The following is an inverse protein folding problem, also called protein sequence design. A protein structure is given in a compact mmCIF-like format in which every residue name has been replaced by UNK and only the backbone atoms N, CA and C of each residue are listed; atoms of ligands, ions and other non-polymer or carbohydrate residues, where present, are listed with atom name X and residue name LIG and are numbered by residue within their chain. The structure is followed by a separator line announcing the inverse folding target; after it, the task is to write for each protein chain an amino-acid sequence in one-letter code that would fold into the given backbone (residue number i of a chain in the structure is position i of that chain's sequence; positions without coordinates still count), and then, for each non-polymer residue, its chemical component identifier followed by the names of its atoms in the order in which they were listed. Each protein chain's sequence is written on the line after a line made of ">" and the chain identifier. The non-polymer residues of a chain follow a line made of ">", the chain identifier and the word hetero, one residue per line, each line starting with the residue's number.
data_IF_679522816368
#
_entry.id   IF_679522816368
#
_cell.length_a   1.000
_cell.length_b   1.000
_cell.length_c   1.000
_cell.angle_alpha   90.00
_cell.angle_beta   90.00
_cell.angle_gamma   90.00
#
_symmetry.space_group_name_H-M   'P 1'
#
loop_
_entity.id
_entity.type
_entity.pdbx_description
1 polymer ?
#
# COMPACT_ATOMS: atom_id res chain seq x y z
N UNK A 1 -24.64 22.87 2.20
CA UNK A 1 -22.67 23.55 1.78
C UNK A 1 -22.84 23.77 0.69
N UNK A 2 -22.16 25.05 0.70
CA UNK A 2 -21.70 25.74 -1.09
C UNK A 2 -20.58 25.05 -1.42
N UNK A 3 -20.75 24.50 -2.60
CA UNK A 3 -19.62 23.86 -3.67
C UNK A 3 -18.71 24.68 -3.57
N UNK A 4 -17.26 24.81 -3.19
CA UNK A 4 -16.68 25.87 -3.67
C UNK A 4 -16.22 26.50 -5.07
N UNK A 5 -15.72 27.64 -5.88
CA UNK A 5 -16.03 27.82 -7.15
C UNK A 5 -15.24 26.99 -7.56
N UNK A 6 -15.36 26.27 -8.79
CA UNK A 6 -14.33 25.48 -9.65
C UNK A 6 -13.17 27.13 -9.69
N UNK A 7 -11.80 26.35 -9.27
CA UNK A 7 -10.70 27.26 -9.50
C UNK A 7 -10.08 26.61 -11.23
N UNK A 8 -10.16 27.29 -12.24
CA UNK A 8 -9.04 26.54 -13.41
C UNK A 8 -7.80 26.56 -13.19
N UNK A 9 -7.59 25.47 -12.75
CA UNK A 9 -6.00 25.50 -11.84
C UNK A 9 -5.57 24.53 -13.15
N UNK A 10 -4.62 25.02 -13.82
CA UNK A 10 -4.01 24.30 -15.60
C UNK A 10 -2.76 23.49 -14.81
N UNK A 11 -2.66 22.65 -13.70
CA UNK A 11 -1.43 22.20 -14.00
C UNK A 11 -1.94 21.47 -11.99
N UNK A 12 -1.49 20.16 -12.59
CA UNK A 12 -1.66 19.12 -11.47
C UNK A 12 -0.98 19.58 -9.96
N UNK A 13 0.01 20.28 -10.20
CA UNK A 13 0.79 20.20 -8.82
C UNK A 13 0.41 21.55 -8.00
N UNK A 14 -0.17 23.14 -8.46
CA UNK A 14 -0.50 23.96 -8.06
C UNK A 14 -2.62 23.43 -7.44
N UNK A 15 -3.00 22.30 -7.80
CA UNK A 15 -3.94 21.64 -6.84
C UNK A 15 -3.27 20.73 -6.18
N UNK A 16 -2.64 20.18 -5.78
CA UNK A 16 -2.25 19.27 -4.92
C UNK A 16 -1.56 20.08 -4.03
N UNK A 17 -0.87 21.37 -3.78
CA UNK A 17 0.02 22.23 -2.91
C UNK A 17 -1.14 22.92 -2.34
N UNK A 18 -2.83 22.95 -2.98
CA UNK A 18 -3.68 24.02 -2.23
C UNK A 18 -4.53 22.84 -1.10
N UNK A 19 -4.41 21.59 -1.73
CA UNK A 19 -5.14 20.33 -0.73
C UNK A 19 -3.79 20.16 0.35
N UNK A 20 -2.59 20.29 0.21
CA UNK A 20 -1.64 19.97 1.48
C UNK A 20 -2.00 21.29 2.59
N UNK A 21 -1.97 22.64 2.00
CA UNK A 21 -1.86 23.39 2.48
C UNK A 21 -3.22 23.61 3.59
N UNK A 22 -4.44 23.27 2.88
CA UNK A 22 -5.61 22.97 3.10
C UNK A 22 -6.08 22.74 4.62
N UNK A 23 -5.49 21.14 4.78
CA UNK A 23 -5.01 20.45 5.72
C UNK A 23 -4.69 21.08 7.24
N UNK A 24 -3.69 21.74 6.74
CA UNK A 24 -3.08 22.53 7.95
C UNK A 24 -3.48 23.66 8.57
N UNK A 25 -4.23 24.21 7.73
CA UNK A 25 -5.13 25.60 7.94
C UNK A 25 -6.19 24.95 8.88
N UNK A 26 -6.98 24.00 8.46
CA UNK A 26 -7.98 23.04 8.86
C UNK A 26 -7.74 23.05 10.45
N UNK A 27 -6.67 22.16 10.62
CA UNK A 27 -6.20 21.63 11.82
C UNK A 27 -6.21 22.82 12.26
N UNK A 28 -5.35 23.74 12.78
CA UNK A 28 -5.25 24.81 12.88
C UNK A 28 -6.51 25.98 13.46
N UNK A 29 -7.50 26.48 12.31
CA UNK A 29 -8.42 27.03 12.73
C UNK A 29 -9.62 26.28 13.37
N UNK A 30 -9.93 24.98 13.36
CA UNK A 30 -10.78 24.26 14.10
C UNK A 30 -10.46 23.68 14.85
N UNK A 31 -9.36 23.86 15.38
CA UNK A 31 -8.71 22.79 16.53
C UNK A 31 -9.15 21.69 16.34
N UNK A 32 -8.70 20.98 15.50
CA UNK A 32 -8.35 19.64 15.20
C UNK A 32 -7.87 18.93 16.00
N UNK A 33 -8.98 17.94 16.77
CA UNK A 33 -8.09 16.60 17.63
C UNK A 33 -7.87 15.82 17.12
N UNK A 34 -8.34 15.02 16.41
CA UNK A 34 -7.49 14.17 15.23
C UNK A 34 -8.10 13.63 14.22
N UNK A 35 -7.49 13.11 13.19
CA UNK A 35 -8.21 12.83 11.85
C UNK A 35 -7.50 11.50 11.30
N UNK A 36 -8.05 11.23 10.16
CA UNK A 36 -7.76 10.04 9.45
C UNK A 36 -7.42 10.05 8.53
N UNK A 37 -5.80 9.95 7.96
CA UNK A 37 -5.64 10.24 7.15
C UNK A 37 -5.06 8.75 5.68
N UNK A 38 -4.86 8.99 4.39
CA UNK A 38 -4.04 8.24 3.83
C UNK A 38 -2.30 8.55 3.96
N UNK A 39 -1.53 8.14 3.78
CA UNK A 39 0.14 7.67 3.90
C UNK A 39 0.17 9.26 2.61
N UNK A 40 -0.61 9.41 1.63
CA UNK A 40 0.10 10.76 0.64
C UNK A 40 -0.14 11.93 1.22
N UNK A 41 -1.16 11.95 2.07
CA UNK A 41 -1.49 12.76 2.66
C UNK A 41 -0.61 13.31 3.94
N UNK A 42 -0.59 12.74 4.37
CA UNK A 42 0.89 13.03 5.63
C UNK A 42 2.10 13.02 5.33
N UNK A 43 2.32 12.82 4.27
CA UNK A 43 3.80 13.13 2.86
C UNK A 43 3.77 14.32 2.10
N UNK A 44 2.51 14.81 1.94
CA UNK A 44 2.18 15.97 1.31
C UNK A 44 2.47 16.98 2.37
N UNK A 45 1.67 16.87 3.50
CA UNK A 45 1.74 17.70 4.61
C UNK A 45 3.11 18.26 5.68
N UNK A 46 4.01 16.80 5.15
CA UNK A 46 5.00 16.92 5.89
C UNK A 46 6.25 18.37 4.95
N UNK A 47 5.69 17.62 3.44
CA UNK A 47 6.32 18.60 2.45
C UNK A 47 6.21 20.01 1.94
N UNK A 48 4.79 20.75 3.08
CA UNK A 48 4.57 22.19 3.01
C UNK A 48 5.67 22.99 3.70
N UNK A 49 6.04 23.77 3.33
CA UNK A 49 7.00 25.08 2.54
C UNK A 49 6.22 25.62 4.54
N UNK A 50 7.00 25.88 4.87
CA UNK A 50 6.83 26.39 6.57
C UNK A 50 6.22 25.71 7.49
N UNK A 51 6.20 24.56 7.20
CA UNK A 51 5.08 23.23 8.24
C UNK A 51 5.23 23.48 9.73
N UNK A 52 6.56 24.63 10.22
CA UNK A 52 6.87 24.39 11.57
C UNK A 52 5.81 25.60 12.13
N UNK A 53 5.56 26.58 11.47
CA UNK A 53 4.77 27.89 11.84
C UNK A 53 2.91 27.41 11.84
N UNK A 54 2.65 26.41 11.59
CA UNK A 54 0.88 26.06 11.62
C UNK A 54 1.33 25.37 13.28
N UNK A 55 0.30 26.34 14.23
CA UNK A 55 -0.23 25.57 15.57
C UNK A 55 -0.90 24.08 15.37
N UNK A 56 -0.33 23.14 15.58
CA UNK A 56 -0.94 22.09 15.33
C UNK A 56 -0.87 21.14 17.21
N UNK A 57 -1.09 22.39 17.84
CA UNK A 57 -1.11 21.73 19.41
C UNK A 57 -2.40 21.15 20.01
N UNK A 58 -3.12 21.18 19.23
CA UNK A 58 -4.98 20.60 19.45
C UNK A 58 -5.00 19.72 18.47
N UNK A 59 -3.66 18.66 18.41
CA UNK A 59 -4.03 16.80 17.66
C UNK A 59 -3.41 16.13 18.78
N UNK A 60 -4.06 15.98 18.92
CA UNK A 60 -3.86 14.31 20.10
C UNK A 60 -3.65 12.94 19.20
N UNK A 61 -4.26 12.77 18.33
CA UNK A 61 -4.10 11.27 17.37
C UNK A 61 -4.36 11.43 16.14
N UNK A 62 -3.59 10.33 15.19
CA UNK A 62 -3.56 10.74 13.73
C UNK A 62 -3.96 9.58 13.78
N UNK A 63 -4.49 8.50 13.21
CA UNK A 63 -4.47 7.54 12.28
C UNK A 63 -4.39 7.44 10.69
N UNK A 64 -2.94 6.91 10.47
CA UNK A 64 -3.05 6.68 8.93
C UNK A 64 -3.27 5.04 8.36
N UNK A 65 -3.20 4.82 6.58
CA UNK A 65 -3.28 3.53 6.47
C UNK A 65 -3.81 4.04 5.00
N UNK A 66 -4.21 3.18 4.07
CA UNK A 66 -4.14 2.91 3.16
C UNK A 66 -3.10 2.20 1.79
N UNK A 67 -2.58 2.34 2.69
CA UNK A 67 -0.76 1.83 1.63
C UNK A 67 0.42 1.83 2.71
N UNK A 68 1.71 1.58 2.42
CA UNK A 68 2.35 1.14 3.16
C UNK A 68 3.50 2.79 3.24
N UNK A 69 3.59 2.91 4.63
CA UNK A 69 4.73 4.28 5.35
C UNK A 69 6.23 3.72 4.66
N UNK A 70 6.63 4.68 4.22
CA UNK A 70 8.34 4.49 4.01
C UNK A 70 8.87 4.48 5.96
N UNK A 71 9.57 3.79 6.40
CA UNK A 71 9.87 4.32 7.95
C UNK A 71 10.86 5.52 8.12
N UNK A 72 11.48 5.86 7.38
CA UNK A 72 12.10 7.47 7.07
C UNK A 72 10.85 8.45 7.24
N UNK A 73 9.69 8.15 6.64
CA UNK A 73 8.61 8.83 6.67
C UNK A 73 8.51 9.02 7.80
N UNK A 74 8.08 7.53 8.50
CA UNK A 74 7.07 7.75 9.95
C UNK A 74 7.96 8.04 10.37
N UNK A 75 9.79 8.34 10.73
CA UNK A 75 10.38 8.57 11.87
C UNK A 75 10.35 10.39 11.64
N UNK A 76 10.29 10.70 10.32
CA UNK A 76 9.69 12.03 10.21
C UNK A 76 8.32 13.01 10.83
N UNK A 77 7.15 11.70 10.83
CA UNK A 77 5.91 12.09 11.09
C UNK A 77 6.01 12.21 13.11
N UNK A 78 6.77 11.50 13.05
CA UNK A 78 7.06 11.18 14.74
C UNK A 78 7.45 12.28 15.40
N UNK A 79 8.76 13.00 14.60
CA UNK A 79 9.30 14.23 14.98
C UNK A 79 8.42 15.50 15.07
N UNK A 80 7.19 15.46 13.75
CA UNK A 80 6.60 16.92 14.34
C UNK A 80 5.56 17.16 14.47
N UNK A 81 4.88 15.84 14.92
CA UNK A 81 3.54 16.14 15.20
C UNK A 81 3.31 15.88 16.70
N UNK A 82 2.83 16.33 16.83
CA UNK A 82 2.74 16.62 18.67
C UNK A 82 1.60 15.88 18.81
N UNK A 83 1.36 14.19 18.50
CA UNK A 83 0.09 13.82 18.97
C UNK A 83 0.55 12.22 18.63
N UNK A 84 -0.17 11.66 19.05
CA UNK A 84 -0.15 9.82 19.30
C UNK A 84 -0.28 9.50 17.38
N UNK A 85 0.59 8.72 16.84
CA UNK A 85 0.23 8.11 15.74
C UNK A 85 0.42 6.73 15.60
N UNK A 86 -0.88 5.86 15.05
CA UNK A 86 -1.59 4.93 14.74
C UNK A 86 -1.69 4.40 13.46
N UNK A 87 -1.22 3.53 13.15
CA UNK A 87 -1.51 2.71 11.57
C UNK A 87 -2.18 1.72 11.91
N UNK A 88 -3.41 2.16 11.12
CA UNK A 88 -4.98 1.32 10.29
C UNK A 88 -4.58 0.28 9.64
N UNK A 89 -4.60 -1.09 9.40
CA UNK A 89 -4.45 -1.81 8.09
C UNK A 89 -6.19 -2.17 7.54
N UNK A 90 -6.91 -2.09 6.41
CA UNK A 90 -7.94 -2.72 6.44
C UNK A 90 -8.81 -1.90 5.07
N UNK A 91 -10.09 -2.53 4.38
CA UNK A 91 -10.43 -2.43 3.30
C UNK A 91 -11.93 -2.01 3.85
N UNK A 92 -12.35 -1.74 2.75
CA UNK A 92 -14.40 -1.18 2.88
C UNK A 92 -14.81 -2.27 3.36
N UNK A 93 -14.42 -3.59 2.90
CA UNK A 93 -15.51 -4.65 2.99
C UNK A 93 -15.26 -4.81 4.53
N UNK A 94 -14.40 -4.27 5.70
CA UNK A 94 -14.17 -5.24 7.19
C UNK A 94 -13.74 -3.95 7.99
N UNK A 95 -13.86 -2.36 7.15
CA UNK A 95 -13.16 -1.33 8.29
C UNK A 95 -11.58 -1.71 8.50
N UNK A 96 -11.25 -0.99 9.65
CA UNK A 96 -9.88 -1.30 10.46
C UNK A 96 -10.03 -2.72 10.94
N UNK A 97 -9.09 -3.45 10.21
CA UNK A 97 -8.86 -4.32 11.11
C UNK A 97 -7.71 -5.40 11.83
N UNK A 98 -6.50 -4.51 11.60
CA UNK A 98 -5.32 -4.93 12.13
C UNK A 98 -4.73 -3.05 12.84
N UNK A 99 -4.26 -3.22 13.94
CA UNK A 99 -3.19 -1.61 14.07
C UNK A 99 -1.74 -1.84 14.43
N UNK A 100 -0.78 -0.98 14.02
CA UNK A 100 0.21 -0.40 14.31
C UNK A 100 0.00 0.29 15.70
N UNK A 101 0.37 0.36 16.45
CA UNK A 101 0.17 1.15 18.10
C UNK A 101 1.08 2.02 18.13
N UNK A 102 1.20 3.48 18.90
CA UNK A 102 2.00 4.21 19.23
C UNK A 102 3.16 3.75 19.79
N UNK A 103 3.10 2.68 20.54
CA UNK A 103 4.05 2.28 21.40
C UNK A 103 5.15 1.28 20.35
N UNK A 104 4.58 0.40 19.73
CA UNK A 104 5.39 0.22 18.72
C UNK A 104 5.98 1.17 17.80
N UNK A 105 5.48 2.28 17.07
CA UNK A 105 6.16 3.46 16.51
C UNK A 105 7.47 3.84 17.15
N UNK A 106 6.85 4.23 18.49
CA UNK A 106 8.25 4.64 19.43
C UNK A 106 9.34 3.59 19.52
N UNK A 107 8.91 2.56 20.02
CA UNK A 107 9.98 1.41 19.98
C UNK A 107 10.59 1.07 18.74
N UNK A 108 10.14 0.53 17.77
CA UNK A 108 10.72 0.48 16.30
C UNK A 108 11.36 1.80 15.78
N UNK A 109 10.83 3.49 15.70
CA UNK A 109 11.48 3.97 15.25
C UNK A 109 12.62 5.56 15.57
N UNK A 110 12.42 5.21 16.99
CA UNK A 110 13.40 5.75 17.90
C UNK A 110 14.13 4.82 19.12
N UNK A 111 13.55 4.25 19.33
CA UNK A 111 14.48 3.37 20.24
C UNK A 111 15.17 2.20 19.52
N UNK A 112 15.10 1.57 18.71
CA UNK A 112 15.77 0.72 17.56
C UNK A 112 14.88 -0.52 17.87
N UNK A 113 14.45 -0.36 18.40
CA UNK A 113 14.05 -1.80 19.18
C UNK A 113 13.11 -2.83 17.92
N UNK A 114 13.19 -3.66 17.34
CA UNK A 114 11.99 -4.37 16.42
C UNK A 114 11.59 -3.53 15.15
N UNK A 115 12.90 -2.70 14.60
CA UNK A 115 12.34 -1.78 13.01
C UNK A 115 11.82 -2.29 12.29
N UNK A 116 11.77 -3.75 12.08
CA UNK A 116 11.08 -4.45 10.80
C UNK A 116 9.68 -4.43 10.92
N UNK A 117 9.06 -3.82 12.76
CA UNK A 117 7.76 -3.64 12.72
C UNK A 117 6.87 -2.41 12.15
N UNK A 118 7.66 -1.88 11.69
CA UNK A 118 7.34 -0.74 10.95
C UNK A 118 7.09 -0.93 9.57
N UNK A 119 7.24 -1.94 8.80
CA UNK A 119 6.85 -2.62 7.59
C UNK A 119 5.27 -3.29 7.94
N UNK A 120 5.08 -3.60 9.21
CA UNK A 120 3.89 -4.81 9.42
C UNK A 120 2.80 -3.39 9.17
N UNK A 121 1.80 -4.19 9.01
CA UNK A 121 0.66 -3.86 9.44
C UNK A 121 -0.30 -3.91 10.58
N UNK A 122 0.48 -3.91 11.68
CA UNK A 122 0.56 -4.65 12.94
C UNK A 122 0.02 -5.64 13.10
N UNK A 123 -1.47 -6.00 14.45
CA UNK A 123 -1.97 -6.85 14.99
C UNK A 123 -3.38 -6.80 15.19
N UNK A 124 -3.76 -8.02 15.58
CA UNK A 124 -5.40 -7.85 15.39
C UNK A 124 -5.86 -6.92 16.42
N UNK A 125 -7.19 -6.03 15.55
CA UNK A 125 -7.76 -4.91 16.57
C UNK A 125 -8.50 -6.00 17.59
N UNK A 126 -9.19 -5.00 18.44
CA UNK A 126 -10.10 -5.24 19.74
C UNK A 126 -11.54 -5.97 19.42
N UNK A 127 -11.86 -5.74 18.51
CA UNK A 127 -13.14 -6.58 17.67
C UNK A 127 -13.52 -7.23 16.67
N UNK A 128 -11.70 -7.12 16.23
CA UNK A 128 -11.50 -8.72 14.80
C UNK A 128 -10.55 -9.88 15.58
N UNK A 129 -10.80 -11.02 14.82
CA UNK A 129 -10.07 -11.68 14.79
C UNK A 129 -9.55 -12.11 13.46
N UNK A 130 -8.20 -12.42 13.74
CA UNK A 130 -7.32 -12.46 12.19
C UNK A 130 -6.26 -13.64 12.20
N UNK A 131 -6.09 -14.10 10.93
CA UNK A 131 -5.19 -15.13 10.61
C UNK A 131 -4.86 -14.84 9.32
N UNK A 132 -3.54 -15.63 9.36
CA UNK A 132 -3.47 -15.35 8.00
C UNK A 132 -3.03 -17.14 7.73
N UNK A 133 -3.70 -17.72 6.23
CA UNK A 133 -4.25 -19.04 5.98
C UNK A 133 -3.76 -19.37 4.61
N UNK A 134 -3.69 -20.60 4.77
CA UNK A 134 -3.15 -21.32 3.40
C UNK A 134 -5.08 -21.51 2.60
N UNK A 135 -4.53 -21.95 0.91
CA UNK A 135 -5.53 -22.03 0.40
C UNK A 135 -6.78 -22.73 0.93
N UNK A 136 -6.71 -23.68 1.46
CA UNK A 136 -7.53 -24.73 2.71
C UNK A 136 -8.23 -24.25 3.75
N UNK A 137 -7.60 -22.95 4.21
CA UNK A 137 -8.30 -22.02 5.30
C UNK A 137 -7.62 -23.04 6.55
N UNK A 138 -6.68 -23.30 6.55
CA UNK A 138 -5.41 -23.48 7.76
C UNK A 138 -4.59 -22.60 8.19
N UNK A 139 -4.45 -22.03 9.18
CA UNK A 139 -3.32 -21.20 9.31
C UNK A 139 -2.43 -21.52 9.27
N UNK A 140 -0.98 -20.65 8.40
CA UNK A 140 -0.31 -21.14 8.66
C UNK A 140 1.14 -20.48 9.20
N UNK A 141 2.21 -21.38 9.60
CA UNK A 141 3.27 -20.71 10.76
C UNK A 141 3.42 -19.58 10.61
N UNK A 142 3.70 -19.42 12.05
CA UNK A 142 4.00 -17.17 12.49
C UNK A 142 5.38 -17.52 12.47
N UNK A 143 6.13 -17.84 11.52
CA UNK A 143 7.38 -18.09 11.06
C UNK A 143 8.37 -16.55 10.28
N UNK A 144 7.36 -15.48 10.01
CA UNK A 144 8.13 -14.36 9.23
C UNK A 144 8.14 -14.88 7.90
N UNK A 145 8.19 -15.86 7.19
CA UNK A 145 8.79 -16.91 5.96
C UNK A 145 7.28 -17.49 5.25
N UNK A 146 6.38 -18.07 6.24
CA UNK A 146 5.15 -18.95 5.19
C UNK A 146 4.31 -17.87 4.64
N UNK A 147 4.04 -17.86 3.41
CA UNK A 147 2.99 -16.55 2.88
C UNK A 147 1.00 -17.62 3.28
N UNK A 148 0.21 -16.79 3.57
CA UNK A 148 -0.69 -17.16 3.50
C UNK A 148 -1.65 -15.84 3.16
N UNK A 149 -3.11 -16.36 2.84
CA UNK A 149 -4.20 -15.05 2.75
C UNK A 149 -4.69 -14.38 4.43
N UNK A 150 -4.70 -13.34 4.32
CA UNK A 150 -4.91 -12.59 5.38
C UNK A 150 -6.78 -12.80 5.45
N UNK A 151 -7.33 -13.85 6.79
CA UNK A 151 -9.27 -13.89 6.78
C UNK A 151 -9.30 -13.40 8.21
N UNK A 152 -10.50 -12.53 7.84
CA UNK A 152 -10.91 -11.43 9.78
C UNK A 152 -12.23 -12.18 9.53
N UNK A 153 -12.96 -11.71 10.94
CA UNK A 153 -13.77 -12.19 11.20
C UNK A 153 -14.04 -10.86 12.76
N UNK A 154 -15.48 -10.27 11.99
CA UNK A 154 -15.62 -9.03 13.38
C UNK A 154 -16.93 -9.02 12.69
N UNK A 155 -17.80 -8.13 13.83
CA UNK A 155 -18.95 -7.68 13.46
C UNK A 155 -19.03 -6.30 12.12
N UNK A 156 -17.61 -5.98 12.33
CA UNK A 156 -17.45 -4.58 11.72
C UNK A 156 -17.59 -5.17 10.26
N UNK A 157 -17.25 -6.61 9.58
CA UNK A 157 -17.26 -6.82 8.29
C UNK A 157 -18.94 -6.70 7.30
N UNK A 158 -18.75 -6.29 6.13
CA UNK A 158 -19.99 -5.91 5.44
C UNK A 158 -20.93 -7.31 5.53
N UNK A 159 -22.15 -7.20 4.72
CA UNK A 159 -23.21 -8.27 4.88
C UNK A 159 -22.59 -9.27 3.82
N UNK A 160 -22.55 -8.19 2.91
CA UNK A 160 -22.01 -8.82 0.84
C UNK A 160 -22.22 -7.45 0.04
N UNK A 161 -21.83 -7.95 -0.85
CA UNK A 161 -21.66 -6.87 -2.05
C UNK A 161 -23.14 -7.03 -2.62
N UNK A 162 -23.52 -5.41 -2.93
CA UNK A 162 -24.89 -5.11 -3.14
C UNK A 162 -25.26 -5.94 -4.53
N UNK A 163 -26.04 -6.84 -4.68
CA UNK A 163 -26.22 -7.51 -5.69
C UNK A 163 -25.69 -8.83 -6.43
N UNK A 164 -24.59 -8.80 -5.79
CA UNK A 164 -23.81 -9.41 -5.89
C UNK A 164 -23.19 -11.27 -5.00
N UNK A 165 -24.12 -11.91 -4.85
CA UNK A 165 -24.19 -13.01 -4.29
C UNK A 165 -22.95 -13.98 -4.46
N UNK A 166 -22.71 -13.62 -5.87
CA UNK A 166 -21.26 -14.57 -6.26
C UNK A 166 -20.34 -14.27 -5.70
N UNK A 167 -19.93 -13.38 -5.52
CA UNK A 167 -18.85 -12.39 -5.45
C UNK A 167 -18.81 -12.51 -3.36
N UNK A 168 -19.67 -12.48 -3.22
CA UNK A 168 -19.96 -12.07 -1.11
C UNK A 168 -19.64 -13.84 -1.22
N UNK A 169 -20.09 -14.87 -1.81
CA UNK A 169 -19.61 -16.35 -1.45
C UNK A 169 -18.52 -16.28 -1.47
N UNK A 170 -17.93 -15.90 -2.44
CA UNK A 170 -16.25 -15.87 -2.45
C UNK A 170 -15.26 -15.11 -1.72
N UNK A 171 -15.79 -14.30 -1.08
CA UNK A 171 -15.11 -13.32 0.27
C UNK A 171 -15.71 -13.98 1.64
N UNK A 172 -16.86 -14.09 1.85
CA UNK A 172 -17.01 -14.43 2.64
C UNK A 172 -17.25 -16.06 3.20
N UNK A 173 -16.27 -16.76 3.55
CA UNK A 173 -16.31 -18.18 3.98
C UNK A 173 -17.00 -19.01 5.16
N UNK A 174 -17.68 -19.42 5.53
CA UNK A 174 -17.67 -20.17 6.97
C UNK A 174 -17.15 -18.81 7.85
N UNK A 175 -18.26 -17.66 7.82
CA UNK A 175 -17.91 -16.49 8.52
C UNK A 175 -16.64 -15.92 8.71
N UNK A 176 -15.55 -15.92 7.87
CA UNK A 176 -14.50 -15.31 7.66
C UNK A 176 -14.30 -14.46 6.11
N UNK A 177 -13.64 -13.30 6.36
CA UNK A 177 -13.86 -12.15 5.00
C UNK A 177 -11.87 -12.66 4.89
N UNK A 178 -12.21 -13.14 3.21
CA UNK A 178 -10.79 -13.22 3.14
C UNK A 178 -10.65 -11.97 2.19
N UNK A 179 -9.23 -11.56 2.21
CA UNK A 179 -9.31 -9.87 2.29
C UNK A 179 -8.63 -10.27 0.72
N UNK A 180 -8.03 -11.27 0.38
CA UNK A 180 -7.47 -11.19 -0.65
C UNK A 180 -5.80 -10.44 -0.95
N UNK A 181 -5.08 -10.34 0.60
CA UNK A 181 -4.07 -9.67 0.71
C UNK A 181 -3.21 -10.92 1.04
N UNK A 182 -2.13 -11.19 0.73
CA UNK A 182 -1.21 -12.02 0.96
C UNK A 182 -0.17 -11.47 1.95
N UNK A 183 0.45 -12.29 2.98
CA UNK A 183 0.98 -11.71 4.21
C UNK A 183 1.75 -13.12 4.75
N UNK A 184 2.55 -12.58 5.50
CA UNK A 184 3.47 -13.41 6.26
C UNK A 184 3.04 -13.09 7.84
N UNK A 185 3.16 -13.89 9.00
CA UNK A 185 3.39 -13.20 10.42
C UNK A 185 4.12 -13.40 11.52
N UNK A 186 4.63 -12.86 11.79
CA UNK A 186 5.57 -13.53 13.21
C UNK A 186 4.93 -14.23 14.40
N UNK A 187 6.21 -14.31 15.32
CA UNK A 187 5.39 -14.95 16.54
C UNK A 187 4.90 -13.84 17.39
N UNK A 188 5.11 -12.84 17.28
CA UNK A 188 4.55 -11.79 18.05
C UNK A 188 2.90 -11.43 17.20
N UNK A 189 2.31 -11.93 16.24
CA UNK A 189 1.25 -11.97 15.39
C UNK A 189 1.09 -10.49 14.92
N UNK A 190 2.56 -10.09 14.77
CA UNK A 190 2.31 -8.89 13.44
C UNK A 190 2.55 -8.95 12.18
N UNK A 191 1.68 -8.58 11.43
CA UNK A 191 1.56 -8.71 9.56
C UNK A 191 2.40 -8.09 9.02
N UNK A 192 2.91 -8.92 8.02
CA UNK A 192 3.67 -8.12 6.84
C UNK A 192 3.15 -8.51 5.66
N UNK A 193 2.27 -7.55 5.03
CA UNK A 193 1.77 -7.91 3.71
C UNK A 193 2.60 -7.93 2.85
N UNK A 194 2.81 -8.83 1.88
CA UNK A 194 3.66 -9.19 0.81
C UNK A 194 3.02 -8.33 -0.69
N UNK A 195 1.50 -9.10 -0.95
CA UNK A 195 1.11 -8.68 -1.89
C UNK A 195 -0.77 -8.87 -2.23
N UNK A 196 -1.39 -8.23 -3.63
CA UNK A 196 -2.46 -9.05 -3.36
C UNK A 196 -2.31 -10.47 -4.12
N UNK A 197 -3.49 -11.33 -3.83
CA UNK A 197 -3.78 -12.36 -4.38
C UNK A 197 -3.09 -12.21 -5.79
N UNK A 198 -4.57 -11.43 -6.49
CA UNK A 198 -4.36 -10.87 -8.04
C UNK A 198 -3.68 -10.37 -8.74
N UNK A 199 -2.90 -9.84 -7.97
CA UNK A 199 -1.31 -9.15 -8.12
C UNK A 199 -0.47 -9.86 -8.00
N UNK A 200 -0.08 -10.67 -7.43
CA UNK A 200 0.67 -12.09 -7.61
C UNK A 200 1.04 -12.35 -9.09
N UNK A 201 2.35 -12.72 -9.28
CA UNK A 201 3.02 -12.80 -10.41
C UNK A 201 3.25 -14.78 -10.49
N UNK A 202 2.58 -15.67 -11.14
CA UNK A 202 2.99 -17.14 -11.16
C UNK A 202 4.00 -17.18 -12.31
N UNK A 203 5.19 -17.38 -12.19
CA UNK A 203 6.12 -17.57 -13.38
C UNK A 203 7.02 -18.89 -13.03
N UNK A 204 6.78 -19.72 -13.63
CA UNK A 204 7.31 -21.08 -13.55
C UNK A 204 7.20 -21.85 -12.59
N UNK A 205 6.06 -21.56 -11.93
CA UNK A 205 5.13 -21.81 -10.47
C UNK A 205 6.35 -21.27 -9.56
N UNK A 206 6.65 -20.27 -9.67
CA UNK A 206 7.34 -19.56 -8.24
C UNK A 206 6.00 -18.16 -7.98
N UNK A 207 6.09 -17.86 -6.98
CA UNK A 207 5.17 -16.80 -6.25
C UNK A 207 6.17 -15.63 -6.50
N UNK A 208 5.74 -14.54 -7.89
CA UNK A 208 6.50 -13.53 -7.51
C UNK A 208 5.36 -11.91 -7.04
N UNK A 209 6.10 -11.10 -5.79
CA UNK A 209 5.25 -10.10 -5.27
C UNK A 209 5.16 -8.87 -6.30
N UNK A 210 4.66 -8.80 -6.50
CA UNK A 210 5.17 -7.24 -7.76
C UNK A 210 5.51 -6.37 -6.77
N UNK A 211 5.00 -5.88 -5.88
CA UNK A 211 5.83 -4.97 -4.73
C UNK A 211 7.08 -5.05 -4.58
N UNK A 212 7.56 -6.72 -4.40
CA UNK A 212 8.95 -6.84 -4.09
C UNK A 212 9.60 -6.12 -5.17
N UNK A 213 9.47 -6.07 -6.73
CA UNK A 213 9.67 -6.10 -7.91
C UNK A 213 9.68 -4.27 -7.71
N UNK A 214 8.41 -3.82 -7.33
CA UNK A 214 8.45 -2.39 -7.42
C UNK A 214 9.73 -1.74 -6.56
N UNK A 215 9.88 -2.18 -5.75
CA UNK A 215 10.75 -1.50 -4.14
C UNK A 215 11.99 -1.95 -4.93
N UNK A 216 12.42 -2.78 -5.58
CA UNK A 216 13.61 -3.26 -6.41
C UNK A 216 14.55 -1.89 -7.26
N UNK A 217 13.34 -1.80 -7.86
CA UNK A 217 13.28 -1.21 -9.12
C UNK A 217 13.24 0.76 -8.96
N UNK A 218 12.54 1.13 -7.70
CA UNK A 218 12.35 2.30 -7.00
C UNK A 218 13.73 2.53 -6.92
N UNK A 219 14.90 1.53 -6.08
CA UNK A 219 15.99 1.95 -5.93
C UNK A 219 17.12 2.47 -6.60
N UNK A 220 16.59 2.47 -8.12
CA UNK A 220 17.30 3.68 -9.50
C UNK A 220 17.07 4.66 -9.03
N UNK A 221 18.12 5.34 -9.19
CA UNK A 221 17.75 7.04 -8.88
C UNK A 221 17.09 8.03 -9.62
N UNK A 222 17.00 7.43 -11.17
CA UNK A 222 15.91 8.06 -12.44
C UNK A 222 14.70 7.46 -11.62
N UNK A 223 14.38 6.83 -10.96
CA UNK A 223 12.71 6.43 -10.90
C UNK A 223 11.90 7.11 -10.27
N UNK A 224 10.94 7.65 -10.51
CA UNK A 224 10.14 8.28 -9.81
C UNK A 224 8.80 7.66 -9.28
N UNK A 225 8.18 6.18 -10.32
CA UNK A 225 7.31 5.66 -9.75
C UNK A 225 7.06 4.27 -10.46
N UNK A 226 6.67 3.01 -10.20
CA UNK A 226 6.94 1.63 -10.95
C UNK A 226 5.51 0.97 -10.84
N UNK A 227 4.85 0.39 -11.27
CA UNK A 227 3.63 -0.53 -11.48
C UNK A 227 4.59 -1.81 -12.24
N UNK A 228 4.34 -3.12 -11.57
CA UNK A 228 4.57 -4.28 -11.77
C UNK A 228 3.64 -4.99 -11.64
N UNK A 229 3.63 -6.46 -13.14
CA UNK A 229 2.26 -7.50 -13.13
C UNK A 229 2.58 -8.14 -13.66
N UNK A 230 2.26 -8.75 -13.66
CA UNK A 230 1.96 -10.11 -14.78
C UNK A 230 1.66 -10.16 -16.19
N UNK A 231 2.06 -10.48 -17.70
CA UNK A 231 1.92 -10.81 -18.16
C UNK A 231 1.86 -12.13 -19.28
N UNK A 232 1.11 -12.41 -19.72
CA UNK A 232 1.21 -14.20 -20.14
C UNK A 232 2.52 -14.46 -20.96
N UNK A 233 2.83 -15.77 -20.64
CA UNK A 233 4.23 -16.14 -21.34
C UNK A 233 3.93 -17.99 -21.58
N UNK A 234 4.52 -17.75 -22.95
CA UNK A 234 4.21 -19.48 -23.16
C UNK A 234 5.30 -20.25 -22.39
N UNK A 235 6.18 -20.13 -21.97
CA UNK A 235 7.42 -20.76 -20.91
C UNK A 235 6.54 -21.07 -19.98
N UNK A 236 7.09 -19.73 -19.11
CA UNK A 236 6.81 -19.47 -18.07
C UNK A 236 5.23 -19.37 -16.94
N UNK A 237 4.10 -19.24 -18.00
CA UNK A 237 2.55 -18.71 -17.82
C UNK A 237 2.79 -17.68 -17.76
N UNK A 238 3.19 -16.63 -16.60
CA UNK A 238 3.51 -15.62 -16.79
C UNK A 238 4.81 -15.31 -16.40
N UNK A 239 5.10 -13.40 -17.09
CA UNK A 239 6.34 -12.92 -17.13
C UNK A 239 6.21 -11.48 -16.28
N UNK A 240 7.10 -11.08 -15.58
CA UNK A 240 7.35 -10.31 -14.90
C UNK A 240 7.87 -8.96 -15.81
N UNK A 241 6.69 -8.12 -16.08
CA UNK A 241 6.53 -6.65 -17.06
C UNK A 241 6.58 -5.38 -15.68
N UNK A 242 7.62 -4.35 -15.97
CA UNK A 242 7.28 -3.28 -15.29
C UNK A 242 7.19 -2.20 -16.24
N UNK A 243 6.05 -1.09 -16.08
CA UNK A 243 5.72 0.30 -16.15
C UNK A 243 6.63 1.15 -15.32
N UNK A 244 7.42 1.97 -15.57
CA UNK A 244 8.12 2.85 -15.35
C UNK A 244 7.89 4.36 -15.63
N UNK A 245 7.81 5.44 -14.47
CA UNK A 245 7.89 6.40 -14.46
C UNK A 245 9.01 7.55 -13.85
N UNK A 246 10.08 8.15 -15.00
CA UNK A 246 11.36 8.74 -14.40
C UNK A 246 10.65 10.00 -14.04
N UNK A 247 11.99 10.45 -13.32
CA UNK A 247 12.21 11.86 -12.76
C UNK A 247 12.23 12.52 -13.77
N UNK A 248 11.81 14.18 -13.57
CA UNK A 248 11.98 15.07 -14.62
C UNK A 248 13.23 14.89 -14.80
N UNK A 249 13.80 15.13 -16.31
CA UNK A 249 14.96 15.66 -16.56
C UNK A 249 16.32 14.55 -16.53
N UNK A 250 15.90 13.33 -16.23
CA UNK A 250 16.24 12.14 -15.38
C UNK A 250 16.65 11.00 -17.18
N UNK A 251 17.01 9.95 -17.47
CA UNK A 251 17.00 9.08 -18.18
C UNK A 251 17.95 8.01 -17.55
N UNK A 252 16.79 6.83 -18.06
CA UNK A 252 17.56 5.53 -17.76
C UNK A 252 17.18 4.36 -19.18
N UNK A 253 17.91 3.45 -19.05
CA UNK A 253 17.57 2.47 -20.27
C UNK A 253 16.37 1.40 -19.76
N UNK A 254 16.11 0.65 -20.28
CA UNK A 254 15.32 -0.44 -20.23
C UNK A 254 16.57 -1.53 -19.13
N UNK A 255 17.75 -2.06 -19.58
CA UNK A 255 19.05 -2.62 -18.98
C UNK A 255 18.97 -1.64 -17.45
N UNK A 256 18.89 -0.65 -17.67
CA UNK A 256 19.47 -0.39 -16.00
C UNK A 256 18.23 -0.51 -15.15
N UNK A 257 17.06 -0.30 -15.47
CA UNK A 257 16.11 -0.82 -14.40
C UNK A 257 16.17 -2.38 -13.90
N UNK A 258 16.23 -2.69 -15.43
CA UNK A 258 16.50 -3.94 -15.23
C UNK A 258 17.36 -4.80 -13.97
N UNK A 259 18.57 -4.13 -14.60
CA UNK A 259 19.99 -4.28 -13.80
C UNK A 259 19.72 -4.11 -12.03
N UNK A 260 19.43 -2.95 -11.83
CA UNK A 260 19.00 -2.37 -10.59
C UNK A 260 18.14 -3.47 -10.02
N UNK A 261 17.05 -3.61 -10.73
CA UNK A 261 16.44 -4.72 -9.85
C UNK A 261 16.96 -6.53 -9.82
N UNK A 262 17.99 -6.72 -10.67
CA UNK A 262 18.59 -7.80 -10.42
C UNK A 262 19.97 -7.99 -9.33
N UNK A 263 20.33 -6.50 -8.86
CA UNK A 263 20.98 -6.41 -7.70
C UNK A 263 20.36 -6.59 -6.14
N UNK A 264 19.05 -7.19 -6.54
CA UNK A 264 18.31 -6.97 -5.07
C UNK A 264 16.92 -8.01 -5.27
N UNK A 265 17.13 -8.63 -6.27
CA UNK A 265 15.75 -10.00 -6.36
C UNK A 265 16.88 -11.03 -7.13
N UNK A 266 15.77 -12.46 -6.41
CA UNK A 266 16.33 -13.38 -7.39
C UNK A 266 16.14 -13.37 -8.55
N UNK A 267 16.96 -14.34 -9.70
CA UNK A 267 16.79 -14.15 -10.83
C UNK A 267 15.82 -14.05 -11.52
N UNK A 268 14.80 -14.89 -11.13
CA UNK A 268 13.53 -15.28 -11.84
C UNK A 268 12.93 -14.28 -11.58
N UNK A 269 12.77 -13.20 -10.60
CA UNK A 269 11.59 -12.02 -9.78
C UNK A 269 11.85 -10.70 -10.87
N UNK A 270 13.35 -11.18 -11.41
CA UNK A 270 13.59 -9.36 -12.04
C UNK A 270 12.52 -9.24 -13.56
N UNK A 271 12.13 -8.29 -13.69
CA UNK A 271 11.48 -8.02 -14.64
C UNK A 271 12.09 -8.34 -16.03
N UNK A 272 11.17 -8.83 -17.22
CA UNK A 272 11.83 -9.23 -18.43
C UNK A 272 11.77 -8.43 -19.70
N UNK A 273 10.72 -7.55 -18.77
CA UNK A 273 10.76 -6.11 -20.09
C UNK A 273 10.08 -5.03 -19.00
N UNK A 274 10.52 -3.99 -19.59
CA UNK A 274 10.02 -2.51 -18.73
C UNK A 274 9.90 -1.59 -20.05
N UNK A 275 8.36 -0.81 -19.87
CA UNK A 275 8.27 0.21 -20.38
C UNK A 275 7.99 1.67 -19.70
N UNK A 276 9.14 2.65 -20.44
CA UNK A 276 8.59 4.08 -19.77
C UNK A 276 7.69 4.40 -20.15
N UNK A 277 6.67 5.04 -19.23
CA UNK A 277 5.33 6.21 -19.45
C UNK A 277 5.27 7.20 -19.01
N UNK A 278 4.97 8.40 -19.27
CA UNK A 278 4.66 9.66 -18.59
C UNK A 278 3.84 9.69 -17.42
N UNK A 279 2.77 8.47 -17.06
CA UNK A 279 2.21 8.72 -16.03
C UNK A 279 1.33 7.17 -15.44
N UNK A 280 1.60 6.91 -14.93
CA UNK A 280 0.66 5.97 -14.19
C UNK A 280 -0.46 6.01 -13.54
N UNK A 281 -1.64 5.48 -14.71
CA UNK A 281 -3.00 5.23 -14.32
C UNK A 281 -3.42 5.34 -12.84
N UNK A 282 -4.00 6.30 -11.98
CA UNK A 282 -4.69 6.56 -10.61
C UNK A 282 -5.91 6.80 -10.38
N UNK A 283 -6.24 5.92 -9.13
CA UNK A 283 -7.55 6.36 -8.36
C UNK A 283 -7.70 7.92 -7.96
N UNK A 284 -8.67 8.49 -7.88
CA UNK A 284 -8.81 9.64 -7.21
C UNK A 284 -8.22 9.81 -5.68
N UNK A 285 -7.85 8.61 -5.20
CA UNK A 285 -6.94 8.47 -4.08
C UNK A 285 -5.75 8.30 -4.24
N UNK A 286 -4.81 8.63 -5.24
CA UNK A 286 -3.44 8.46 -5.62
C UNK A 286 -3.41 6.63 -6.02
N UNK A 287 -4.24 6.31 -5.59
CA UNK A 287 -3.49 4.41 -5.64
C UNK A 287 -3.72 3.89 -7.54
N UNK A 288 -2.55 3.57 -7.27
CA UNK A 288 -2.48 3.02 -8.79
C UNK A 288 -3.05 2.13 -9.37
N UNK A 289 -3.63 2.00 -10.63
CA UNK A 289 -5.02 1.05 -11.15
C UNK A 289 -3.94 0.28 -11.44
N UNK A 290 -2.83 -0.70 -11.42
CA UNK A 290 -2.53 -1.90 -12.01
C UNK A 290 -3.41 -2.71 -12.86
N UNK A 291 -4.61 -2.65 -12.65
CA UNK A 291 -5.56 -3.70 -13.68
C UNK A 291 -5.70 -2.71 -15.04
N UNK A 292 -5.43 -1.81 -14.86
CA UNK A 292 -5.43 -0.59 -16.36
C UNK A 292 -4.59 -0.89 -17.38
N UNK A 293 -2.74 -1.02 -16.57
CA UNK A 293 -2.50 -1.43 -17.77
C UNK A 293 -1.88 -3.02 -17.42
N UNK A 294 -2.26 -3.75 -16.66
CA UNK A 294 -2.13 -5.60 -17.04
C UNK A 294 -3.49 -5.51 -18.22
N UNK A 295 -4.80 -5.85 -17.87
CA UNK A 295 -5.82 -6.27 -18.47
C UNK A 295 -5.46 -5.70 -20.52
N UNK A 296 -5.15 -5.14 -21.15
CA UNK A 296 -5.03 -5.51 -22.34
C UNK A 296 -3.96 -6.38 -22.74
N UNK A 297 -2.99 -6.91 -22.01
CA UNK A 297 -2.09 -8.18 -22.30
C UNK A 297 -3.29 -9.55 -22.34
N UNK A 298 -4.02 -9.52 -21.56
CA UNK A 298 -4.91 -10.84 -20.63
C UNK A 298 -6.18 -10.64 -21.75
N UNK A 299 -6.60 -9.73 -22.94
CA UNK A 299 -7.76 -9.66 -23.62
C UNK A 299 -8.22 -10.86 -24.08
N UNK A 300 -7.04 -11.53 -25.28
CA UNK A 300 -6.61 -12.77 -25.75
C UNK A 300 -6.63 -14.14 -25.03
N UNK A 301 -6.42 -14.25 -23.56
CA UNK A 301 -6.02 -15.10 -22.90
C UNK A 301 -7.46 -15.83 -22.14
N UNK A 302 -7.62 -16.98 -22.24
CA UNK A 302 -8.83 -17.78 -21.75
C UNK A 302 -8.52 -17.82 -20.22
N UNK A 303 -7.79 -16.87 -19.48
CA UNK A 303 -7.47 -16.85 -18.07
C UNK A 303 -8.51 -15.90 -17.35
N UNK A 304 -9.15 -16.33 -16.44
CA UNK A 304 -10.06 -15.60 -15.52
C UNK A 304 -9.10 -14.86 -14.76
N UNK A 305 -8.65 -14.07 -14.74
CA UNK A 305 -7.71 -12.71 -13.43
C UNK A 305 -8.53 -11.81 -12.28
#
# INVERSE_FOLDING_TARGET
>A
IRRPPRSTLSSSSAASDVYKRQALDLIQQERVSGFLGITTMLNWMMAVENFDKYDLSSLRCVQYGGGPMPSTVIKEVLSKLPCQIIQGYGQTEGTTMTFLSQEDHIKAAIEGVNEERLKSCGREGFVTSVKVVDKDGNPVPNDSETPGEIIVRSDANMVGYFRRPDLTEKTIRNGWMWTGDIATWDQDNYIFIKDRAKDMIISGGENIYSVQVEEAICKHEAVLETAVFGIPDDEWGESVKAYVVLKPDMHASEDDIINTAKKHLASYQKPKSVKFIDELPKAPTGKILKRNLRDPYWEDSDKEI
#
